data_IF_581635186849
#
_entry.id   IF_581635186849
#
_cell.length_a   1.000
_cell.length_b   1.000
_cell.length_c   1.000
_cell.angle_alpha   90.00
_cell.angle_beta   90.00
_cell.angle_gamma   90.00
#
_symmetry.space_group_name_H-M   'P 1'
#
loop_
_entity.id
_entity.type
_entity.pdbx_description
1 polymer ?
#
# COMPACT_ATOMS: atom_id res chain seq x y z
N UNK A 1 -6.38 3.52 -34.99
CA UNK A 1 -7.10 4.28 -34.50
C UNK A 1 -5.93 5.63 -33.42
N UNK A 2 -5.68 6.83 -34.04
CA UNK A 2 -4.91 7.30 -32.50
C UNK A 2 -5.48 8.14 -31.91
N UNK A 3 -5.40 8.35 -30.23
CA UNK A 3 -5.71 8.80 -29.60
C UNK A 3 -5.84 8.09 -28.21
N UNK A 4 -6.34 8.76 -26.64
CA UNK A 4 -6.59 8.34 -25.90
C UNK A 4 -7.56 7.00 -25.64
N UNK A 5 -7.37 5.32 -25.64
CA UNK A 5 -7.84 4.56 -25.95
C UNK A 5 -9.14 4.70 -24.56
N UNK A 6 -8.78 5.40 -23.37
CA UNK A 6 -9.84 5.84 -21.97
C UNK A 6 -11.23 6.49 -22.52
N UNK A 7 -10.53 7.25 -23.80
CA UNK A 7 -11.51 8.51 -23.86
C UNK A 7 -12.63 8.06 -25.36
N UNK A 8 -11.58 6.80 -26.12
CA UNK A 8 -12.34 6.67 -27.40
C UNK A 8 -13.39 5.40 -26.94
N UNK A 9 -14.62 5.59 -27.83
CA UNK A 9 -15.66 4.15 -27.68
C UNK A 9 -15.08 3.36 -28.48
N UNK A 10 -14.80 2.27 -27.87
CA UNK A 10 -14.12 0.86 -28.66
C UNK A 10 -15.30 0.57 -29.76
N UNK A 11 -16.51 0.18 -29.85
CA UNK A 11 -17.36 -0.33 -30.10
C UNK A 11 -17.68 0.77 -31.45
N UNK A 12 -17.04 1.82 -31.68
CA UNK A 12 -16.47 1.91 -33.44
C UNK A 12 -15.82 2.12 -33.86
N UNK A 13 -14.46 1.77 -33.14
CA UNK A 13 -13.23 1.10 -33.31
C UNK A 13 -13.40 -0.27 -34.01
N UNK A 14 -14.41 -0.78 -33.25
CA UNK A 14 -14.57 -2.82 -33.33
C UNK A 14 -16.74 -2.52 -33.18
N UNK A 15 -17.43 -2.23 -34.30
CA UNK A 15 -17.98 -2.72 -34.43
C UNK A 15 -18.91 -4.33 -34.49
N UNK A 16 -19.65 -4.45 -33.15
CA UNK A 16 -19.92 -5.92 -32.94
C UNK A 16 -21.69 -6.02 -33.28
N UNK A 17 -22.03 -6.89 -34.32
CA UNK A 17 -23.60 -6.43 -34.89
C UNK A 17 -24.08 -8.11 -33.80
N UNK A 18 -25.59 -7.80 -33.88
CA UNK A 18 -26.31 -8.75 -33.29
C UNK A 18 -26.41 -9.98 -34.35
N UNK A 19 -25.59 -9.75 -35.37
CA UNK A 19 -25.67 -11.09 -36.80
C UNK A 19 -24.23 -11.61 -36.47
N UNK A 20 -23.41 -10.98 -35.93
CA UNK A 20 -22.07 -11.99 -35.09
C UNK A 20 -21.83 -12.28 -34.12
N UNK A 21 -22.97 -11.68 -33.10
CA UNK A 21 -23.41 -12.61 -32.17
C UNK A 21 -24.52 -14.06 -32.18
N UNK A 22 -25.42 -13.90 -33.22
CA UNK A 22 -26.51 -15.06 -33.53
C UNK A 22 -25.36 -15.94 -34.19
N UNK A 23 -24.27 -15.45 -34.69
CA UNK A 23 -23.14 -16.31 -35.62
C UNK A 23 -22.35 -16.94 -34.52
N UNK A 24 -22.16 -16.96 -33.70
CA UNK A 24 -21.68 -17.27 -32.42
C UNK A 24 -20.27 -16.53 -32.35
N UNK A 25 -19.92 -15.66 -32.91
CA UNK A 25 -18.44 -14.94 -32.93
C UNK A 25 -18.24 -14.66 -31.60
N UNK A 26 -17.02 -14.94 -30.89
CA UNK A 26 -16.51 -14.22 -29.51
C UNK A 26 -15.54 -13.33 -29.85
N UNK A 27 -15.13 -12.30 -29.27
CA UNK A 27 -14.72 -11.12 -29.02
C UNK A 27 -13.64 -11.24 -27.78
N UNK A 28 -12.29 -10.97 -28.24
CA UNK A 28 -11.62 -11.65 -27.13
C UNK A 28 -10.60 -9.97 -27.31
N UNK A 29 -10.32 -9.52 -25.94
CA UNK A 29 -9.70 -7.99 -26.25
C UNK A 29 -8.56 -8.07 -25.04
N UNK A 30 -7.56 -8.23 -25.40
CA UNK A 30 -6.03 -8.12 -25.02
C UNK A 30 -5.17 -7.02 -24.86
N UNK A 31 -4.40 -6.92 -23.95
CA UNK A 31 -3.01 -5.92 -24.14
C UNK A 31 -2.42 -5.17 -22.81
N UNK A 32 -1.46 -4.52 -23.06
CA UNK A 32 -0.27 -4.36 -22.14
C UNK A 32 -0.50 -2.79 -21.92
N UNK A 33 -1.65 -2.43 -20.82
CA UNK A 33 -2.38 -0.96 -20.60
C UNK A 33 -0.78 -0.23 -20.09
N UNK A 34 -0.70 1.21 -20.16
CA UNK A 34 0.54 1.43 -19.88
C UNK A 34 0.79 1.62 -18.29
N UNK A 35 2.02 1.20 -17.63
CA UNK A 35 1.92 1.35 -16.31
C UNK A 35 2.02 3.01 -15.64
N UNK A 36 0.76 2.96 -14.77
CA UNK A 36 1.20 4.52 -14.18
C UNK A 36 0.28 4.07 -12.66
N UNK A 37 0.99 3.98 -11.66
CA UNK A 37 0.74 3.68 -10.12
C UNK A 37 0.33 4.90 -9.64
N UNK A 38 -0.59 4.70 -8.50
CA UNK A 38 -1.87 5.83 -7.73
C UNK A 38 -1.01 6.83 -7.77
N UNK A 39 -0.17 6.83 -7.00
CA UNK A 39 0.78 8.36 -7.15
C UNK A 39 1.24 9.00 -7.87
N UNK A 40 1.47 8.56 -9.49
CA UNK A 40 2.17 8.53 -10.49
C UNK A 40 1.41 9.58 -11.64
N UNK A 41 0.01 9.24 -11.16
CA UNK A 41 -0.40 9.83 -12.70
C UNK A 41 -0.71 11.15 -12.58
N UNK A 42 -0.97 11.83 -14.04
CA UNK A 42 -0.43 13.19 -13.92
C UNK A 42 -2.11 13.50 -14.04
N UNK A 43 -2.39 14.85 -13.86
CA UNK A 43 -3.55 15.29 -14.26
C UNK A 43 -4.37 15.05 -15.46
N UNK A 44 -4.34 14.59 -16.76
CA UNK A 44 -4.71 14.20 -17.67
C UNK A 44 -5.06 12.60 -17.87
N UNK A 45 -4.18 11.54 -17.51
CA UNK A 45 -4.55 10.64 -17.04
C UNK A 45 -5.61 10.13 -15.90
N UNK A 46 -5.31 10.86 -14.84
CA UNK A 46 -6.61 10.76 -13.55
C UNK A 46 -8.11 11.26 -13.93
N UNK A 47 -7.81 12.32 -15.56
CA UNK A 47 -9.36 12.61 -16.24
C UNK A 47 -9.60 11.42 -16.87
N UNK A 48 -8.66 11.06 -17.53
CA UNK A 48 -9.22 9.78 -18.78
C UNK A 48 -9.63 8.85 -17.93
N UNK A 49 -9.06 8.61 -16.81
CA UNK A 49 -9.50 7.80 -15.82
C UNK A 49 -10.34 7.49 -14.88
N UNK A 50 -11.01 9.07 -14.63
CA UNK A 50 -12.77 9.30 -14.07
C UNK A 50 -13.39 9.24 -15.41
N UNK A 51 -13.06 9.58 -16.89
CA UNK A 51 -14.70 9.50 -17.70
C UNK A 51 -14.58 8.01 -17.45
N UNK A 52 -13.51 6.38 -17.63
CA UNK A 52 -13.54 5.43 -18.14
C UNK A 52 -14.50 4.75 -16.72
N UNK A 53 -14.30 5.22 -15.54
CA UNK A 53 -14.77 4.86 -14.26
C UNK A 53 -15.96 5.11 -13.98
N UNK A 54 -16.30 6.23 -13.95
CA UNK A 54 -17.68 7.16 -13.93
C UNK A 54 -17.61 7.12 -12.20
N UNK A 55 -18.93 7.21 -11.58
CA UNK A 55 -19.20 6.87 -10.23
C UNK A 55 -18.57 5.77 -9.52
N UNK A 56 -17.90 5.04 -10.09
CA UNK A 56 -17.08 3.94 -9.63
C UNK A 56 -15.69 4.34 -9.63
N UNK A 57 -15.34 5.46 -9.66
CA UNK A 57 -13.79 6.37 -9.72
C UNK A 57 -13.79 6.45 -8.02
N UNK A 58 -12.03 5.77 -7.75
CA UNK A 58 -11.77 6.31 -6.98
C UNK A 58 -10.04 7.02 -7.22
N UNK A 59 -9.40 7.20 -6.42
CA UNK A 59 -8.09 8.10 -6.15
C UNK A 59 -6.81 6.75 -5.85
N UNK A 60 -7.65 5.45 -5.64
CA UNK A 60 -6.71 4.51 -5.21
C UNK A 60 -6.16 3.55 -6.49
N UNK A 61 -7.08 4.16 -7.90
CA UNK A 61 -6.93 3.13 -8.82
C UNK A 61 -5.88 3.37 -9.38
N UNK A 62 -5.04 2.54 -10.18
CA UNK A 62 -3.87 2.65 -11.36
C UNK A 62 -4.85 3.08 -12.62
N UNK A 63 -3.40 3.37 -13.64
CA UNK A 63 -4.38 4.14 -14.94
C UNK A 63 -4.38 2.96 -15.37
N UNK A 64 -4.03 1.36 -15.24
CA UNK A 64 -4.08 0.53 -16.34
C UNK A 64 -5.62 0.02 -16.23
N UNK A 65 -6.04 0.29 -15.00
CA UNK A 65 -7.02 -0.48 -14.54
C UNK A 65 -8.64 0.33 -15.38
N UNK A 66 -8.32 1.25 -15.71
CA UNK A 66 -9.05 1.78 -16.94
C UNK A 66 -9.37 1.02 -18.11
N UNK A 67 -8.70 -0.05 -18.67
CA UNK A 67 -8.28 -0.80 -19.61
C UNK A 67 -9.82 -1.59 -19.21
N UNK A 68 -9.66 -2.15 -18.25
CA UNK A 68 -10.31 -3.38 -17.64
C UNK A 68 -11.95 -2.71 -17.74
N UNK A 69 -12.24 -1.57 -16.85
CA UNK A 69 -13.82 -0.54 -17.03
C UNK A 69 -13.69 -1.01 -18.14
N UNK A 70 -13.28 -0.47 -19.32
CA UNK A 70 -13.90 0.01 -20.70
C UNK A 70 -13.95 -1.38 -21.07
N UNK A 71 -13.15 -2.20 -21.00
CA UNK A 71 -13.55 -3.79 -21.86
C UNK A 71 -14.66 -4.20 -21.38
N UNK A 72 -14.96 -4.09 -20.14
CA UNK A 72 -16.06 -4.71 -19.05
C UNK A 72 -17.31 -3.98 -19.51
N UNK A 73 -17.04 -2.58 -19.53
CA UNK A 73 -18.38 -1.78 -20.63
C UNK A 73 -18.49 -2.27 -22.27
N UNK A 74 -17.72 -2.33 -22.46
CA UNK A 74 -17.65 -2.67 -24.28
C UNK A 74 -18.34 -3.99 -24.73
N UNK A 75 -18.86 -5.05 -23.86
CA UNK A 75 -19.19 -6.19 -23.60
C UNK A 75 -20.77 -6.33 -22.93
N UNK A 76 -21.15 -5.14 -22.27
CA UNK A 76 -22.42 -5.15 -21.59
C UNK A 76 -23.16 -4.05 -22.57
N UNK A 77 -24.52 -4.35 -22.32
CA UNK A 77 -25.75 -3.40 -22.98
C UNK A 77 -25.59 -2.62 -22.32
N UNK A 78 -25.82 -1.43 -23.06
CA UNK A 78 -26.15 0.12 -22.56
C UNK A 78 -27.46 0.02 -22.56
N UNK A 79 -28.47 0.69 -21.81
CA UNK A 79 -29.83 1.29 -22.08
C UNK A 79 -30.21 2.23 -22.56
N UNK A 80 -31.16 1.72 -24.15
CA UNK A 80 -31.17 3.58 -25.06
C UNK A 80 -30.11 3.04 -26.10
N UNK A 81 -29.05 2.42 -26.05
CA UNK A 81 -28.38 2.13 -26.96
C UNK A 81 -28.35 1.80 -28.16
N UNK A 82 -29.30 0.80 -28.32
CA UNK A 82 -29.58 -0.45 -29.28
C UNK A 82 -28.35 -1.60 -29.22
N UNK A 83 -27.35 -1.53 -28.41
CA UNK A 83 -26.26 -2.62 -28.26
C UNK A 83 -26.51 -3.62 -27.49
N UNK A 84 -26.76 -4.99 -27.93
CA UNK A 84 -26.82 -6.27 -27.72
C UNK A 84 -25.42 -6.78 -26.45
N UNK A 85 -26.04 -7.57 -25.21
CA UNK A 85 -24.91 -8.11 -24.77
C UNK A 85 -23.86 -8.92 -25.94
N UNK A 86 -22.31 -8.62 -25.73
CA UNK A 86 -21.75 -9.14 -26.84
C UNK A 86 -20.68 -10.45 -26.37
N UNK A 87 -20.54 -11.96 -26.70
CA UNK A 87 -20.21 -12.81 -26.09
C UNK A 87 -18.54 -12.20 -26.01
N UNK A 88 -17.74 -12.76 -25.40
CA UNK A 88 -16.49 -12.06 -25.17
C UNK A 88 -15.55 -12.41 -23.80
N UNK A 89 -14.40 -12.20 -23.77
CA UNK A 89 -13.55 -12.05 -22.72
C UNK A 89 -12.67 -11.24 -22.72
N UNK A 90 -11.83 -10.77 -21.41
CA UNK A 90 -10.92 -9.33 -21.34
C UNK A 90 -9.64 -10.00 -20.79
N UNK A 91 -8.68 -9.75 -21.59
CA UNK A 91 -6.96 -9.69 -20.38
C UNK A 91 -6.25 -8.57 -20.30
N UNK A 92 -5.75 -8.17 -19.30
CA UNK A 92 -4.41 -7.09 -19.52
C UNK A 92 -3.41 -7.42 -18.46
N UNK A 93 -2.18 -7.03 -18.61
CA UNK A 93 -1.23 -7.11 -18.14
C UNK A 93 -1.12 -5.98 -17.21
N UNK A 94 -0.57 -6.07 -16.02
CA UNK A 94 -0.93 -4.74 -15.21
C UNK A 94 0.15 -5.18 -14.07
N UNK A 95 0.84 -3.88 -13.29
CA UNK A 95 1.43 -4.01 -11.78
C UNK A 95 0.74 -4.51 -11.21
N UNK A 96 1.43 -5.59 -10.25
CA UNK A 96 1.00 -6.53 -8.99
C UNK A 96 -0.17 -5.40 -8.28
N UNK A 97 0.53 -4.38 -7.88
CA UNK A 97 -0.37 -3.64 -6.96
C UNK A 97 -2.37 -3.07 -7.29
N UNK A 98 -1.99 -3.54 -8.33
CA UNK A 98 -4.22 -3.89 -8.30
C UNK A 98 -4.62 -5.15 -7.88
N UNK A 99 -3.62 -6.09 -7.15
CA UNK A 99 -4.18 -7.10 -6.40
C UNK A 99 -3.97 -6.99 -4.77
N UNK A 100 -3.52 -5.84 -4.34
CA UNK A 100 -2.71 -5.58 -3.36
C UNK A 100 -3.04 -4.45 -2.49
N UNK A 101 -3.74 -4.59 -1.10
CA UNK A 101 -4.35 -3.96 -0.42
C UNK A 101 -5.46 -2.91 -1.11
N UNK A 102 -5.45 -1.66 -0.70
CA UNK A 102 -6.84 -0.39 -0.86
C UNK A 102 -7.49 -1.12 -2.47
N UNK A 103 -6.47 -0.91 -3.60
CA UNK A 103 -7.11 -1.39 -4.58
C UNK A 103 -8.17 -2.48 -5.60
N UNK A 104 -7.28 -3.09 -4.07
CA UNK A 104 -8.61 -4.76 -4.76
C UNK A 104 -9.94 -4.98 -4.78
N UNK A 105 -10.50 -3.98 -3.88
CA UNK A 105 -12.39 -3.97 -3.58
C UNK A 105 -12.69 -2.73 -4.84
N UNK A 106 -11.58 -1.42 -4.79
CA UNK A 106 -12.23 -0.67 -6.10
C UNK A 106 -12.05 -1.18 -7.38
N UNK A 107 -11.06 -1.81 -7.92
CA UNK A 107 -10.67 -2.80 -9.28
C UNK A 107 -11.99 -3.49 -9.45
N UNK A 108 -11.84 -5.03 -8.29
CA UNK A 108 -12.63 -5.83 -8.53
C UNK A 108 -14.18 -6.39 -8.05
N UNK A 109 -14.40 -5.01 -7.28
CA UNK A 109 -15.82 -4.87 -6.72
C UNK A 109 -16.96 -4.67 -7.95
N UNK A 110 -16.75 -3.39 -8.43
CA UNK A 110 -17.30 -3.58 -9.75
C UNK A 110 -17.58 -4.62 -11.26
N UNK A 111 -16.58 -4.74 -10.81
CA UNK A 111 -16.53 -5.98 -12.32
C UNK A 111 -17.06 -7.05 -11.60
N UNK A 112 -16.93 -7.68 -11.15
CA UNK A 112 -17.51 -8.80 -9.85
C UNK A 112 -19.29 -8.37 -10.33
N UNK A 113 -19.81 -7.01 -9.62
CA UNK A 113 -20.86 -6.40 -9.42
C UNK A 113 -21.54 -6.78 -11.02
N UNK A 114 -21.17 -5.93 -11.88
CA UNK A 114 -21.59 -6.81 -13.13
C UNK A 114 -21.23 -8.25 -13.93
N UNK A 115 -20.95 -8.72 -13.37
CA UNK A 115 -21.32 -10.56 -13.63
C UNK A 115 -20.12 -10.96 -13.98
N UNK A 116 -18.87 -10.44 -13.95
CA UNK A 116 -17.34 -10.76 -14.26
C UNK A 116 -16.70 -11.63 -13.71
N UNK A 117 -15.93 -13.16 -13.82
CA UNK A 117 -15.42 -13.11 -12.87
C UNK A 117 -13.99 -14.07 -13.81
N UNK A 118 -12.91 -13.89 -12.64
CA UNK A 118 -11.93 -14.84 -13.09
C UNK A 118 -11.31 -15.77 -13.70
N UNK A 119 -11.06 -15.78 -15.00
CA UNK A 119 -11.46 -16.89 -15.35
C UNK A 119 -9.52 -17.63 -15.54
N UNK A 120 -9.00 -16.71 -15.86
CA UNK A 120 -7.48 -17.02 -15.39
C UNK A 120 -6.26 -16.07 -15.00
N UNK A 121 -5.29 -16.26 -13.98
CA UNK A 121 -4.69 -15.56 -13.30
C UNK A 121 -2.85 -15.60 -13.41
N UNK A 122 -2.17 -15.00 -13.93
CA UNK A 122 -0.67 -15.30 -14.20
C UNK A 122 -0.58 -14.36 -12.55
N UNK A 123 -0.21 -15.10 -11.45
CA UNK A 123 0.00 -14.57 -10.24
C UNK A 123 1.87 -13.62 -10.90
N UNK A 124 2.38 -12.83 -9.26
CA UNK A 124 2.92 -12.05 -9.42
C UNK A 124 4.56 -12.54 -10.20
N UNK A 125 4.51 -11.75 -11.38
CA UNK A 125 6.15 -12.10 -12.34
C UNK A 125 7.08 -11.27 -12.37
N UNK A 126 8.18 -11.35 -12.62
CA UNK A 126 8.91 -10.50 -12.97
C UNK A 126 8.55 -9.94 -14.40
N UNK A 127 8.33 -8.80 -14.60
CA UNK A 127 8.51 -7.99 -16.36
C UNK A 127 9.62 -7.51 -16.38
N UNK A 128 10.32 -8.29 -17.14
CA UNK A 128 11.85 -7.94 -17.84
C UNK A 128 11.72 -7.11 -19.29
N UNK A 129 12.12 -5.76 -19.29
CA UNK A 129 12.35 -5.11 -20.62
C UNK A 129 13.19 -5.30 -20.89
N UNK A 130 13.88 -5.75 -22.22
CA UNK A 130 15.10 -5.86 -22.88
C UNK A 130 15.40 -4.40 -23.07
N UNK A 131 15.26 -3.52 -22.84
CA UNK A 131 15.88 -1.80 -22.38
C UNK A 131 16.72 -2.24 -21.08
N UNK A 132 18.05 -1.86 -21.65
CA UNK A 132 18.88 -1.63 -20.39
C UNK A 132 18.98 -0.66 -19.06
N UNK A 133 18.70 -0.96 -18.49
CA UNK A 133 18.68 0.05 -16.98
C UNK A 133 17.49 0.26 -16.51
N UNK A 134 16.26 -0.52 -16.74
CA UNK A 134 14.75 -0.35 -16.19
C UNK A 134 15.15 -1.15 -14.87
N UNK A 135 14.10 -0.68 -13.91
CA UNK A 135 13.91 -1.52 -13.10
C UNK A 135 13.24 -2.56 -13.26
N UNK A 136 13.43 -4.02 -12.70
CA UNK A 136 12.26 -4.90 -13.12
C UNK A 136 11.07 -4.37 -12.12
N UNK A 137 9.68 -4.57 -12.97
CA UNK A 137 8.61 -4.46 -12.52
C UNK A 137 7.94 -5.61 -12.85
N UNK A 138 7.09 -5.68 -11.43
CA UNK A 138 5.77 -6.98 -11.10
C UNK A 138 5.10 -6.72 -11.39
N UNK A 139 4.71 -7.63 -12.34
CA UNK A 139 3.12 -7.72 -13.15
C UNK A 139 2.60 -9.10 -12.63
N UNK A 140 1.27 -8.87 -13.34
CA UNK A 140 0.58 -9.74 -12.94
C UNK A 140 -0.59 -9.77 -15.25
N UNK A 141 -1.45 -10.70 -14.96
CA UNK A 141 -1.74 -10.70 -16.17
C UNK A 141 -3.15 -11.48 -15.27
N UNK A 142 -4.26 -10.69 -15.89
CA UNK A 142 -5.65 -11.46 -15.03
C UNK A 142 -6.67 -11.03 -16.25
N UNK A 143 -7.41 -12.15 -16.73
CA UNK A 143 -8.28 -12.78 -17.75
C UNK A 143 -9.58 -12.69 -17.35
N UNK A 144 -10.94 -12.28 -17.82
CA UNK A 144 -12.22 -12.05 -17.46
C UNK A 144 -12.83 -12.69 -18.25
N UNK A 145 -14.03 -13.57 -18.20
CA UNK A 145 -15.18 -14.13 -18.19
C UNK A 145 -16.17 -14.19 -17.95
N UNK A 146 -17.67 -13.59 -18.71
CA UNK A 146 -19.05 -14.36 -17.96
C UNK A 146 -19.10 -15.86 -17.77
N UNK A 147 -19.87 -16.00 -16.95
CA UNK A 147 -20.52 -17.22 -16.33
C UNK A 147 -21.40 -17.91 -17.77
N UNK A 148 -21.16 -19.06 -18.64
CA UNK A 148 -22.07 -19.10 -19.12
C UNK A 148 -23.23 -19.92 -18.90
N UNK A 149 -24.67 -20.04 -18.85
CA UNK A 149 -25.65 -21.15 -18.00
C UNK A 149 -25.44 -22.62 -18.91
N UNK A 150 -25.39 -23.43 -18.03
CA UNK A 150 -25.01 -24.58 -17.73
C UNK A 150 -23.62 -25.28 -18.02
N UNK A 151 -22.60 -24.35 -17.92
CA UNK A 151 -21.43 -24.64 -18.03
C UNK A 151 -20.56 -24.40 -16.34
N UNK A 152 -19.92 -25.72 -16.14
CA UNK A 152 -19.09 -25.57 -14.96
C UNK A 152 -17.92 -24.18 -14.98
N UNK A 153 -18.30 -23.23 -14.29
CA UNK A 153 -17.54 -22.16 -14.69
C UNK A 153 -16.06 -22.79 -13.89
N UNK A 154 -16.03 -22.75 -12.72
CA UNK A 154 -14.70 -23.50 -11.85
C UNK A 154 -13.52 -24.28 -12.96
N UNK A 155 -14.10 -25.41 -14.03
CA UNK A 155 -13.54 -26.17 -14.74
C UNK A 155 -12.78 -25.29 -15.86
N UNK A 156 -12.93 -23.93 -15.92
CA UNK A 156 -12.57 -23.09 -17.00
C UNK A 156 -10.95 -22.35 -16.31
N UNK A 157 -11.30 -21.72 -14.72
CA UNK A 157 -10.40 -21.62 -14.27
C UNK A 157 -9.18 -21.99 -14.10
N UNK A 158 -7.99 -20.84 -14.43
CA UNK A 158 -6.30 -21.25 -14.41
C UNK A 158 -6.10 -20.79 -13.53
N UNK A 159 -4.96 -21.14 -12.48
CA UNK A 159 -3.93 -20.57 -11.75
C UNK A 159 -2.47 -20.48 -12.16
N UNK A 160 -1.86 -19.42 -12.81
CA UNK A 160 -0.35 -19.82 -12.91
C UNK A 160 0.52 -18.86 -12.04
N UNK A 161 1.69 -19.55 -11.39
CA UNK A 161 2.36 -18.64 -10.23
C UNK A 161 3.73 -19.00 -10.92
N UNK A 162 4.93 -17.98 -11.31
CA UNK A 162 5.94 -17.99 -11.26
C UNK A 162 7.19 -18.39 -9.90
N UNK A 163 8.14 -19.72 -10.39
CA UNK A 163 8.83 -19.61 -9.38
C UNK A 163 10.10 -18.75 -9.63
N UNK A 164 10.24 -18.56 -8.95
CA UNK A 164 11.37 -17.72 -8.36
C UNK A 164 12.76 -18.40 -8.86
N UNK A 165 12.64 -19.34 -7.92
CA UNK A 165 14.08 -20.54 -8.02
C UNK A 165 14.11 -21.11 -9.34
N UNK A 166 13.50 -21.38 -10.38
CA UNK A 166 13.13 -22.47 -11.59
C UNK A 166 13.31 -21.24 -12.52
N UNK A 167 12.83 -20.27 -12.43
CA UNK A 167 12.08 -19.09 -13.36
C UNK A 167 11.21 -20.00 -14.45
N UNK A 168 10.44 -20.82 -13.96
CA UNK A 168 9.28 -21.53 -14.67
C UNK A 168 7.97 -21.01 -14.16
N UNK A 169 7.17 -21.31 -15.05
CA UNK A 169 5.63 -20.98 -14.28
C UNK A 169 4.94 -22.63 -15.06
N UNK A 170 4.29 -22.27 -13.47
CA UNK A 170 3.21 -23.57 -13.01
C UNK A 170 2.09 -23.31 -12.53
N UNK A 171 0.79 -24.52 -13.61
CA UNK A 171 -0.07 -24.10 -13.23
C UNK A 171 -0.59 -25.07 -11.68
N UNK A 172 -1.35 -24.18 -10.77
CA UNK A 172 -1.92 -24.40 -9.87
C UNK A 172 -3.43 -25.05 -9.59
N UNK A 173 -3.79 -25.79 -8.88
CA UNK A 173 -4.92 -26.33 -8.95
C UNK A 173 -6.41 -25.73 -8.75
N UNK A 174 -7.36 -25.10 -9.37
CA UNK A 174 -8.22 -24.54 -8.52
C UNK A 174 -9.46 -25.53 -7.78
N UNK A 175 -9.71 -25.01 -7.25
CA UNK A 175 -10.91 -25.71 -6.80
C UNK A 175 -11.92 -24.70 -6.02
N UNK A 176 -11.64 -24.23 -5.73
CA UNK A 176 -12.97 -23.27 -5.06
C UNK A 176 -13.34 -21.83 -5.94
N UNK A 177 -12.21 -21.37 -6.15
CA UNK A 177 -12.45 -20.21 -7.53
C UNK A 177 -11.25 -19.08 -7.44
N UNK A 178 -10.92 -18.68 -8.16
CA UNK A 178 -10.49 -17.37 -8.35
C UNK A 178 -10.70 -16.62 -7.68
N UNK A 179 -10.31 -16.05 -6.71
CA UNK A 179 -10.60 -14.33 -5.88
C UNK A 179 -10.14 -13.35 -6.49
N UNK A 180 -10.25 -11.75 -5.78
CA UNK A 180 -9.93 -10.70 -6.47
C UNK A 180 -8.20 -10.80 -5.79
N UNK A 181 -7.92 -11.59 -4.92
CA UNK A 181 -6.06 -11.27 -4.09
C UNK A 181 -5.45 -12.38 -5.56
N UNK A 182 -6.04 -13.30 -6.71
CA UNK A 182 -5.56 -14.24 -6.90
C UNK A 182 -5.02 -15.47 -6.27
N UNK A 183 -6.20 -15.95 -5.36
CA UNK A 183 -5.88 -17.27 -4.65
C UNK A 183 -7.30 -18.18 -4.93
N UNK A 184 -6.92 -19.25 -4.86
CA UNK A 184 -7.99 -20.32 -4.84
C UNK A 184 -8.55 -20.14 -3.80
N UNK A 185 -9.98 -19.70 -3.19
CA UNK A 185 -10.19 -19.03 -1.90
C UNK A 185 -11.29 -18.49 -2.41
N UNK A 186 -12.55 -18.53 -1.29
CA UNK A 186 -13.94 -17.85 -1.83
C UNK A 186 -13.71 -16.52 -2.14
N UNK A 187 -14.87 -15.28 -2.32
CA UNK A 187 -14.59 -14.16 -2.88
C UNK A 187 -14.68 -13.59 -1.44
N UNK A 188 -13.46 -12.67 -1.39
CA UNK A 188 -13.90 -11.89 0.17
C UNK A 188 -13.04 -10.20 -0.20
N UNK A 189 -13.82 -9.29 0.07
CA UNK A 189 -12.66 -8.03 0.53
C UNK A 189 -12.59 -7.57 1.67
N UNK A 190 -11.04 -6.94 1.34
CA UNK A 190 -10.96 -6.52 2.78
C UNK A 190 -10.42 -4.66 2.27
N UNK A 191 -11.54 -4.00 3.19
CA UNK A 191 -12.17 -2.88 2.91
C UNK A 191 -11.11 -1.88 3.99
N UNK A 192 -11.26 -0.72 3.64
CA UNK A 192 -10.60 0.45 4.70
C UNK A 192 -11.47 0.31 5.65
N UNK A 193 -10.66 -0.16 7.20
CA UNK A 193 -11.86 0.38 8.26
C UNK A 193 -10.79 1.78 9.32
N UNK A 194 -11.36 2.28 10.14
CA UNK A 194 -11.31 3.62 10.57
C UNK A 194 -10.80 2.80 12.34
N UNK A 195 -11.31 1.89 12.26
CA UNK A 195 -11.10 1.06 13.77
C UNK A 195 -10.63 -0.30 13.62
N UNK A 196 -10.25 -1.04 14.56
CA UNK A 196 -9.89 -2.50 14.79
C UNK A 196 -11.51 -3.68 14.58
N UNK A 197 -11.56 -4.21 13.96
CA UNK A 197 -12.08 -5.74 13.79
C UNK A 197 -12.34 -6.12 15.36
N UNK A 198 -11.00 -6.61 15.78
CA UNK A 198 -11.12 -7.23 17.22
C UNK A 198 -10.65 -6.49 18.38
N UNK A 199 -11.82 -6.38 19.18
CA UNK A 199 -11.73 -5.84 20.86
C UNK A 199 -10.65 -5.81 21.03
N UNK A 200 -9.91 -7.15 20.85
CA UNK A 200 -8.15 -7.56 21.62
C UNK A 200 -7.41 -6.61 20.90
N UNK A 201 -7.55 -6.11 20.17
CA UNK A 201 -6.58 -5.21 19.51
C UNK A 201 -6.71 -3.77 19.38
N UNK A 202 -5.65 -3.23 20.02
CA UNK A 202 -5.68 -1.87 20.63
C UNK A 202 -5.23 -1.15 18.90
N UNK A 203 -5.72 0.28 18.77
CA UNK A 203 -5.79 0.74 17.61
C UNK A 203 -4.22 1.60 17.67
N UNK A 204 -3.79 1.79 16.40
CA UNK A 204 -2.15 1.67 15.66
C UNK A 204 -2.37 3.19 15.16
N UNK A 205 -1.33 3.66 16.01
CA UNK A 205 -1.25 5.06 15.86
C UNK A 205 0.68 4.95 15.35
N UNK A 206 0.26 6.30 14.52
CA UNK A 206 2.04 6.63 13.38
C UNK A 206 3.19 7.00 14.95
N UNK A 207 4.37 6.98 14.58
CA UNK A 207 5.04 7.13 15.22
C UNK A 207 5.60 8.49 15.28
N UNK A 208 6.25 9.19 16.08
CA UNK A 208 6.65 10.76 16.35
C UNK A 208 7.47 11.09 15.60
N UNK A 209 7.12 12.26 15.09
CA UNK A 209 7.80 12.69 14.00
C UNK A 209 8.46 14.19 14.21
N UNK A 210 9.78 14.14 14.27
CA UNK A 210 11.09 15.48 14.58
C UNK A 210 10.34 16.95 14.12
N UNK A 211 10.38 16.81 12.50
CA UNK A 211 10.40 17.90 11.84
C UNK A 211 11.55 18.76 12.12
N UNK A 212 12.94 18.15 12.12
CA UNK A 212 13.72 19.55 12.91
C UNK A 212 15.16 19.24 11.89
N UNK A 213 15.29 18.86 11.37
CA UNK A 213 16.68 19.04 10.41
C UNK A 213 17.75 18.03 10.17
N UNK A 214 17.38 16.97 11.66
CA UNK A 214 18.09 16.21 11.91
C UNK A 214 18.67 16.98 13.44
N UNK A 215 18.56 17.87 14.18
CA UNK A 215 19.02 18.81 15.00
C UNK A 215 18.25 18.21 16.64
N UNK A 216 17.83 17.61 16.63
CA UNK A 216 16.76 16.54 17.45
C UNK A 216 17.16 15.63 18.18
N UNK A 217 17.57 14.71 16.67
CA UNK A 217 18.51 13.36 16.64
C UNK A 217 19.32 13.76 17.13
N UNK A 218 19.82 12.48 17.62
CA UNK A 218 21.39 12.42 18.60
C UNK A 218 21.84 11.20 17.53
N UNK A 219 22.77 11.35 16.56
CA UNK A 219 23.77 10.37 16.05
C UNK A 219 24.78 9.78 16.83
N UNK A 220 25.09 8.02 16.52
CA UNK A 220 25.96 7.77 17.40
C UNK A 220 27.51 8.48 17.57
N UNK A 221 27.52 9.43 16.31
CA UNK A 221 29.13 10.09 16.89
C UNK A 221 29.05 11.48 17.76
N UNK A 222 27.61 11.84 17.72
CA UNK A 222 27.26 13.04 18.46
C UNK A 222 26.91 12.40 20.01
N UNK A 223 27.19 11.28 20.15
CA UNK A 223 26.30 11.04 21.69
C UNK A 223 26.90 11.51 22.89
N UNK A 224 28.29 11.35 22.61
CA UNK A 224 29.57 11.21 23.52
C UNK A 224 29.35 12.79 24.20
N UNK A 225 29.56 14.07 22.79
CA UNK A 225 29.21 15.23 22.79
C UNK A 225 27.92 16.06 23.87
N UNK A 226 26.66 15.02 23.32
CA UNK A 226 25.44 15.47 24.40
C UNK A 226 25.59 14.99 25.48
N UNK A 227 25.79 14.03 26.02
CA UNK A 227 25.85 13.36 26.80
C UNK A 227 26.92 14.20 27.99
N UNK A 228 27.53 14.85 27.78
CA UNK A 228 28.83 15.54 28.18
C UNK A 228 27.86 17.20 28.58
N UNK A 229 26.71 17.49 28.13
CA UNK A 229 25.89 18.58 28.70
C UNK A 229 25.16 17.83 29.64
N UNK A 230 25.17 18.64 31.08
CA UNK A 230 24.16 18.18 32.18
C UNK A 230 23.06 18.35 32.04
N UNK A 231 22.03 18.88 31.37
CA UNK A 231 21.41 19.43 30.83
C UNK A 231 20.39 18.70 29.94
N UNK A 232 21.64 18.60 28.31
CA UNK A 232 20.81 18.04 27.48
C UNK A 232 20.76 16.50 27.84
N UNK A 233 21.55 16.28 28.80
CA UNK A 233 21.73 14.10 29.16
C UNK A 233 20.47 13.95 29.24
N UNK A 234 19.77 14.80 30.22
CA UNK A 234 18.74 14.42 30.47
C UNK A 234 17.41 14.21 30.39
N UNK A 235 17.18 14.80 29.11
CA UNK A 235 16.54 14.75 27.79
C UNK A 235 16.86 13.64 26.60
N UNK A 236 18.09 13.32 27.10
CA UNK A 236 18.19 11.85 25.80
C UNK A 236 17.48 10.99 25.56
N UNK A 237 16.60 9.89 24.46
CA UNK A 237 16.02 9.47 25.04
C UNK A 237 16.64 8.17 23.97
N UNK A 238 16.43 6.82 23.99
CA UNK A 238 16.75 5.90 22.85
C UNK A 238 15.58 6.17 21.56
N UNK A 239 15.90 6.43 20.49
CA UNK A 239 15.09 6.96 19.12
C UNK A 239 15.25 5.44 18.38
N UNK A 240 14.20 5.16 17.75
CA UNK A 240 14.07 3.74 16.83
C UNK A 240 12.94 4.38 15.41
N UNK A 241 13.89 4.28 14.69
CA UNK A 241 12.93 4.41 12.85
C UNK A 241 12.93 3.51 12.84
N UNK A 242 12.15 2.78 11.19
CA UNK A 242 12.35 1.70 10.86
C UNK A 242 13.66 0.48 10.81
N UNK A 243 14.52 1.16 10.61
CA UNK A 243 16.11 0.62 10.21
C UNK A 243 16.60 0.15 12.05
N UNK A 244 16.51 1.04 13.06
CA UNK A 244 16.85 1.16 14.11
C UNK A 244 16.00 -0.14 14.84
N UNK A 245 15.46 -0.07 14.34
CA UNK A 245 13.80 -0.80 15.26
C UNK A 245 14.10 -2.71 14.54
N UNK A 246 14.79 -2.62 13.35
CA UNK A 246 14.69 -3.81 12.35
C UNK A 246 15.95 -4.53 13.20
N UNK A 247 17.24 -3.61 13.55
CA UNK A 247 18.76 -4.11 13.06
C UNK A 247 19.04 -3.86 14.87
N UNK A 248 18.54 -3.05 15.43
CA UNK A 248 18.92 -3.02 17.05
C UNK A 248 19.87 -2.41 17.29
N UNK A 249 20.11 -1.24 15.71
CA UNK A 249 21.44 -0.47 16.26
C UNK A 249 21.03 0.88 17.06
N UNK A 250 21.93 1.51 18.03
CA UNK A 250 21.50 2.62 18.87
C UNK A 250 21.23 4.17 18.11
N UNK A 251 20.74 4.41 18.64
CA UNK A 251 20.46 6.12 18.08
C UNK A 251 19.70 6.76 18.99
N UNK A 252 19.58 8.16 19.26
CA UNK A 252 18.95 9.00 20.64
C UNK A 252 18.02 9.64 19.77
N UNK A 253 17.32 10.58 20.47
CA UNK A 253 17.02 11.84 20.41
C UNK A 253 16.95 12.98 21.70
N UNK A 254 16.83 13.94 21.90
CA UNK A 254 16.60 15.14 22.47
C UNK A 254 14.87 14.75 22.50
N UNK A 255 14.67 14.36 23.78
CA UNK A 255 13.07 14.42 23.98
C UNK A 255 12.69 15.51 25.15
N UNK A 256 12.37 17.00 24.64
CA UNK A 256 12.90 18.12 25.19
C UNK A 256 11.15 18.26 25.91
N UNK A 257 10.70 17.14 26.62
CA UNK A 257 9.11 17.83 26.62
C UNK A 257 9.55 18.22 27.81
N UNK A 258 8.65 19.35 28.34
CA UNK A 258 8.86 19.91 30.01
C UNK A 258 10.05 20.46 30.16
N UNK A 259 10.99 20.83 29.14
CA UNK A 259 12.15 21.67 29.68
C UNK A 259 11.69 23.02 30.02
N UNK A 260 12.55 23.32 30.60
CA UNK A 260 11.97 25.09 30.95
C UNK A 260 13.26 25.97 30.05
N UNK A 261 12.35 27.32 29.68
CA UNK A 261 13.26 28.09 29.28
C UNK A 261 15.04 28.22 29.98
N UNK A 262 14.85 28.42 31.36
CA UNK A 262 16.17 28.27 31.76
C UNK A 262 17.33 27.82 31.59
N UNK A 263 16.70 26.28 31.34
CA UNK A 263 17.44 25.30 31.46
C UNK A 263 17.83 25.12 29.92
N UNK A 264 16.91 25.21 28.87
CA UNK A 264 17.54 25.51 27.53
C UNK A 264 18.71 26.86 27.53
N UNK A 265 18.74 27.97 28.21
CA UNK A 265 19.91 29.04 28.15
C UNK A 265 21.03 28.48 28.99
N UNK A 266 20.83 27.78 30.15
CA UNK A 266 22.01 27.16 30.73
C UNK A 266 22.76 26.12 29.90
N UNK A 267 22.40 26.15 28.53
CA UNK A 267 22.82 25.04 27.67
C UNK A 267 23.33 25.33 26.35
N UNK A 268 24.86 25.64 26.14
CA UNK A 268 24.55 26.11 24.63
C UNK A 268 24.15 25.24 23.50
N UNK A 269 24.86 24.13 23.72
CA UNK A 269 24.56 22.87 22.72
C UNK A 269 22.73 23.02 22.67
N UNK A 270 22.17 22.87 23.50
CA UNK A 270 20.75 22.97 23.32
C UNK A 270 19.93 24.03 22.33
N UNK A 271 20.82 25.67 22.88
CA UNK A 271 20.49 26.76 22.13
C UNK A 271 21.05 27.01 20.97
N UNK A 272 21.63 26.24 20.16
CA UNK A 272 22.62 26.13 19.47
C UNK A 272 21.35 24.86 18.23
N UNK A 273 21.48 24.15 18.61
CA UNK A 273 20.52 22.84 17.98
C UNK A 273 18.97 23.78 17.73
N UNK A 274 18.46 24.02 18.83
CA UNK A 274 16.93 24.69 18.93
C UNK A 274 17.33 25.90 17.67
N UNK A 275 17.85 26.62 17.94
CA UNK A 275 18.08 27.70 16.67
C UNK A 275 17.67 27.14 15.42
N UNK A 276 18.58 26.54 15.04
CA UNK A 276 18.80 25.56 13.54
C UNK A 276 17.29 25.09 13.35
N UNK A 277 16.83 24.23 14.57
CA UNK A 277 15.36 23.69 13.89
C UNK A 277 14.46 25.05 13.80
N UNK A 278 14.25 25.81 14.49
CA UNK A 278 13.51 27.05 14.42
C UNK A 278 13.71 27.79 12.86
N UNK A 279 14.82 28.20 12.70
CA UNK A 279 15.21 28.35 10.89
C UNK A 279 14.84 27.26 10.00
N UNK A 280 15.02 26.22 10.52
CA UNK A 280 14.95 25.10 9.66
C UNK A 280 13.29 25.20 8.79
N UNK A 281 12.39 25.14 10.10
CA UNK A 281 11.35 25.45 10.15
C UNK A 281 10.47 26.66 9.41
N UNK A 282 10.85 27.46 9.89
CA UNK A 282 10.69 28.81 8.92
C UNK A 282 11.01 28.86 7.36
N UNK A 283 11.87 28.44 7.08
CA UNK A 283 12.38 28.34 5.44
C UNK A 283 11.23 27.24 4.92
N UNK A 284 10.71 26.54 5.64
CA UNK A 284 9.63 25.27 5.08
C UNK A 284 8.62 26.29 4.15
N UNK A 285 8.29 25.96 2.58
CA UNK A 285 7.38 26.16 2.17
C UNK A 285 5.99 25.88 2.87
N UNK A 286 5.66 25.32 3.70
CA UNK A 286 4.28 24.42 4.32
C UNK A 286 4.04 25.42 5.54
N UNK A 287 2.87 26.22 5.47
CA UNK A 287 2.74 27.08 6.81
C UNK A 287 2.23 26.41 7.99
N UNK A 288 2.04 25.11 7.89
CA UNK A 288 2.02 24.22 9.41
C UNK A 288 3.63 23.58 9.39
N UNK A 289 4.78 23.59 8.97
CA UNK A 289 5.48 23.73 8.99
C UNK A 289 6.35 25.17 9.44
N UNK A 290 6.13 26.17 9.54
CA UNK A 290 6.79 27.51 9.67
C UNK A 290 5.82 27.56 10.92
N UNK A 291 4.74 26.90 11.55
CA UNK A 291 4.04 27.03 12.93
C UNK A 291 5.05 26.91 14.01
N UNK A 292 5.40 25.46 13.47
CA UNK A 292 5.87 24.54 14.66
C UNK A 292 7.84 25.70 15.10
N UNK A 293 7.86 26.28 14.30
CA UNK A 293 9.04 27.26 14.82
C UNK A 293 9.30 27.81 16.23
N UNK A 294 7.64 28.23 16.50
CA UNK A 294 7.17 28.34 18.16
C UNK A 294 7.41 28.00 18.98
N UNK A 295 7.75 26.52 19.05
CA UNK A 295 8.38 25.14 19.37
C UNK A 295 9.47 24.65 19.40
N UNK A 296 10.64 25.15 18.91
CA UNK A 296 11.46 24.19 18.27
C UNK A 296 12.01 23.30 19.32
N UNK A 297 12.04 23.49 20.68
CA UNK A 297 12.32 21.68 21.36
C UNK A 297 11.24 21.10 21.01
N UNK A 298 9.85 21.30 20.52
CA UNK A 298 9.05 20.14 20.58
C UNK A 298 9.38 19.27 19.32
N UNK A 299 8.89 17.81 19.12
CA UNK A 299 9.25 17.50 18.05
C UNK A 299 7.50 17.67 17.01
N UNK A 300 7.35 17.59 15.99
CA UNK A 300 6.59 18.45 15.02
C UNK A 300 5.25 17.73 15.47
N UNK A 301 5.45 16.13 15.74
CA UNK A 301 4.12 15.67 16.06
C UNK A 301 4.78 14.25 16.89
N UNK A 302 3.85 14.19 17.85
CA UNK A 302 4.15 13.77 19.09
C UNK A 302 2.88 12.32 19.24
N UNK A 303 3.20 11.53 19.46
CA UNK A 303 2.51 10.28 19.46
C UNK A 303 3.00 9.13 20.97
N UNK A 304 3.91 9.72 21.13
CA UNK A 304 4.40 8.55 22.13
C UNK A 304 3.68 7.96 23.56
N UNK A 305 3.38 6.96 23.30
CA UNK A 305 2.63 6.09 24.42
C UNK A 305 3.50 6.32 25.94
N UNK A 306 2.59 6.20 26.59
CA UNK A 306 2.86 6.06 27.91
C UNK A 306 3.10 4.89 28.90
N UNK A 307 2.62 3.97 28.10
CA UNK A 307 3.10 2.09 28.58
C UNK A 307 3.45 1.92 27.59
N UNK A 308 3.94 0.82 27.90
CA UNK A 308 4.80 -0.30 26.79
C UNK A 308 3.52 -0.17 25.75
N UNK A 309 4.54 -0.83 24.57
CA UNK A 309 4.03 -1.17 23.52
C UNK A 309 4.51 -1.88 22.23
N UNK A 310 4.14 -2.17 21.36
CA UNK A 310 4.72 -2.83 20.45
C UNK A 310 4.79 -1.89 18.75
N UNK A 311 6.43 -1.73 18.88
CA UNK A 311 6.77 -0.76 17.67
C UNK A 311 6.76 -1.61 16.31
N UNK A 312 6.01 -1.21 15.33
CA UNK A 312 6.00 -2.00 14.38
C UNK A 312 6.53 -1.04 12.85
N UNK A 313 7.51 -1.71 11.88
CA UNK A 313 7.81 -1.00 11.38
C UNK A 313 6.90 -0.69 9.87
N UNK A 314 6.97 0.21 9.38
CA UNK A 314 6.13 0.30 8.07
C UNK A 314 6.61 -0.53 7.14
N UNK A 315 7.48 -0.97 6.69
CA UNK A 315 7.95 -1.60 5.80
C UNK A 315 8.83 -2.36 6.04
N UNK A 316 8.41 -3.67 5.75
CA UNK A 316 9.60 -5.34 6.20
C UNK A 316 9.49 -5.90 5.03
N UNK A 317 11.25 -6.50 4.86
CA UNK A 317 11.47 -7.35 3.55
C UNK A 317 10.73 -8.93 3.42
N UNK A 318 10.16 -8.69 2.27
CA UNK A 318 9.25 -9.34 1.69
C UNK A 318 10.09 -11.28 2.53
N UNK A 319 11.35 -11.39 2.79
CA UNK A 319 12.11 -12.46 3.38
C UNK A 319 12.06 -13.00 3.95
N UNK A 320 11.73 -11.95 5.01
CA UNK A 320 11.35 -12.24 6.68
C UNK A 320 10.14 -13.65 6.53
N UNK A 321 10.73 -14.52 7.33
CA UNK A 321 9.70 -15.77 7.77
C UNK A 321 8.54 -14.65 8.37
N UNK A 322 8.66 -14.34 9.45
CA UNK A 322 7.54 -13.55 9.91
C UNK A 322 7.42 -11.97 10.02
N UNK A 323 6.74 -11.57 10.57
CA UNK A 323 6.49 -9.57 10.46
C UNK A 323 7.46 -9.22 11.70
N UNK A 324 8.81 -8.53 11.24
CA UNK A 324 9.22 -8.08 12.39
C UNK A 324 9.08 -7.05 12.93
N UNK A 325 8.63 -6.94 14.13
CA UNK A 325 7.78 -5.61 14.79
C UNK A 325 9.11 -6.11 16.79
N UNK A 326 8.86 -4.91 17.46
CA UNK A 326 9.71 -5.16 19.04
C UNK A 326 8.45 -4.82 19.89
N UNK A 327 8.83 -5.52 21.23
CA UNK A 327 7.92 -5.03 22.36
C UNK A 327 8.73 -4.08 23.04
N UNK A 328 8.39 -2.57 22.97
CA UNK A 328 9.31 -1.35 23.77
C UNK A 328 8.64 -0.76 24.94
N UNK A 329 9.59 -0.48 25.74
CA UNK A 329 9.27 0.26 26.92
C UNK A 329 8.77 1.41 26.63
N UNK A 330 7.77 2.57 27.57
CA UNK A 330 7.76 4.03 26.80
C UNK A 330 8.81 5.02 26.67
N UNK A 331 10.09 4.73 27.19
CA UNK A 331 10.90 5.51 26.95
C UNK A 331 11.70 5.54 25.71
N UNK A 332 11.43 4.61 25.11
CA UNK A 332 12.05 4.38 23.92
C UNK A 332 11.24 5.38 22.52
N UNK A 333 11.41 6.19 22.29
CA UNK A 333 10.42 7.10 21.15
C UNK A 333 11.00 5.85 19.95
N UNK A 334 9.45 5.96 19.06
CA UNK A 334 9.68 5.37 18.21
C UNK A 334 9.01 6.54 16.94
N UNK A 335 10.11 6.68 16.09
CA UNK A 335 9.83 7.83 14.86
C UNK A 335 8.93 7.42 13.85
N UNK A 336 8.35 8.48 12.86
CA UNK A 336 7.44 8.10 12.26
C UNK A 336 7.29 7.23 11.12
N UNK A 337 8.76 6.42 10.66
CA UNK A 337 8.68 5.35 9.50
C UNK A 337 8.21 3.87 10.22
N UNK A 338 7.51 4.09 11.89
CA UNK A 338 6.50 2.98 12.54
C UNK A 338 5.67 2.98 12.66
N UNK A 339 4.48 2.50 13.28
CA UNK A 339 3.36 2.66 13.76
C UNK A 339 3.69 2.26 15.23
N UNK A 340 2.70 2.63 16.21
CA UNK A 340 2.90 1.80 17.74
C UNK A 340 1.25 1.34 17.59
N UNK A 341 1.05 0.36 18.79
CA UNK A 341 0.01 0.39 19.55
C UNK A 341 0.15 0.14 20.92
N UNK A 342 -0.21 0.18 21.68
CA UNK A 342 -0.32 0.45 23.42
C UNK A 342 -0.19 -1.55 23.67
N UNK A 343 0.20 -1.70 24.08
CA UNK A 343 1.11 -3.31 24.57
C UNK A 343 1.72 -3.94 25.92
N UNK A 344 0.81 -3.64 26.81
CA UNK A 344 1.46 -3.60 28.11
C UNK A 344 2.15 -5.32 28.73
N UNK A 345 1.61 -5.90 28.23
CA UNK A 345 2.01 -7.53 28.17
C UNK A 345 2.46 -8.02 27.40
N UNK A 346 2.64 -7.91 26.23
CA UNK A 346 3.14 -8.45 24.93
C UNK A 346 2.04 -9.26 24.16
N UNK A 347 1.18 -9.23 24.29
CA UNK A 347 0.45 -9.85 23.80
C UNK A 347 -0.15 -9.46 22.16
N UNK A 348 -0.06 -8.52 21.60
CA UNK A 348 0.17 -7.66 20.35
C UNK A 348 1.46 -8.15 19.67
N UNK A 349 2.58 -8.18 20.47
CA UNK A 349 3.83 -8.43 19.92
C UNK A 349 3.73 -10.07 19.54
N UNK A 350 2.99 -11.01 20.59
CA UNK A 350 3.22 -11.92 19.75
C UNK A 350 2.43 -12.25 18.77
N UNK A 351 1.00 -11.75 18.74
CA UNK A 351 0.21 -12.05 17.53
C UNK A 351 0.99 -11.32 16.52
N UNK A 352 1.37 -10.63 16.12
CA UNK A 352 2.21 -9.62 15.09
C UNK A 352 3.79 -10.41 14.51
N UNK A 353 3.97 -11.09 15.40
CA UNK A 353 4.91 -11.88 15.51
C UNK A 353 5.12 -13.59 14.86
N UNK A 354 3.67 -14.05 15.03
CA UNK A 354 2.88 -14.95 14.27
C UNK A 354 3.20 -15.23 12.43
N UNK A 355 3.00 -16.46 12.20
CA UNK A 355 3.19 -17.09 10.96
C UNK A 355 1.94 -16.52 10.31
N UNK A 356 0.80 -16.60 11.24
CA UNK A 356 -0.67 -15.92 11.01
C UNK A 356 -1.00 -14.35 10.01
N UNK A 357 -0.10 -13.68 10.92
CA UNK A 357 0.20 -12.39 11.18
C UNK A 357 0.81 -12.01 9.67
N UNK A 358 1.86 -12.21 9.43
CA UNK A 358 2.91 -12.45 8.18
C UNK A 358 1.93 -13.28 6.81
N UNK A 359 1.53 -14.20 7.20
CA UNK A 359 0.19 -14.53 5.91
C UNK A 359 -0.87 -13.45 5.47
N UNK A 360 -1.48 -13.19 6.43
CA UNK A 360 -2.18 -12.19 6.75
C UNK A 360 -1.88 -10.79 6.10
N UNK A 361 -0.92 -10.09 6.66
CA UNK A 361 0.03 -9.43 5.59
C UNK A 361 0.69 -9.75 4.23
N UNK A 362 0.82 -10.47 4.07
CA UNK A 362 1.04 -11.25 2.35
C UNK A 362 0.10 -11.29 1.57
N UNK A 363 -1.21 -11.42 2.06
CA UNK A 363 -2.64 -11.66 1.33
C UNK A 363 -3.28 -10.39 1.07
N UNK A 364 -3.21 -9.86 2.09
CA UNK A 364 -4.07 -8.19 2.20
C UNK A 364 -3.36 -7.13 2.42
N UNK A 365 -2.31 -7.05 2.86
CA UNK A 365 -1.42 -6.06 3.03
C UNK A 365 -1.16 -5.37 1.41
N UNK A 366 0.13 -3.82 1.15
CA UNK A 366 0.41 -3.91 0.26
C UNK A 366 1.48 -4.10 0.25
N UNK A 367 2.31 -3.64 -0.82
CA UNK A 367 3.36 -3.89 -1.09
C UNK A 367 4.32 -2.67 -1.20
N UNK A 368 5.68 -1.94 -1.12
CA UNK A 368 6.67 -1.25 -1.71
C UNK A 368 8.03 -2.16 -2.10
N UNK A 369 7.76 -1.61 -3.74
CA UNK A 369 8.44 -2.72 -4.32
C UNK A 369 7.88 -4.00 -4.05
N UNK A 370 9.10 -4.86 -3.79
CA UNK A 370 8.43 -6.17 -3.16
C UNK A 370 8.23 -6.44 -1.57
N UNK A 371 9.09 -5.57 -1.00
CA UNK A 371 8.98 -5.44 0.46
C UNK A 371 7.34 -5.15 1.22
N UNK A 372 6.90 -6.22 2.32
CA UNK A 372 5.84 -5.85 2.88
C UNK A 372 5.38 -4.29 3.43
N UNK A 373 4.48 -3.55 3.02
CA UNK A 373 3.94 -2.42 3.48
C UNK A 373 3.06 -2.67 4.59
N UNK A 374 3.25 -2.52 5.88
CA UNK A 374 2.08 -2.61 6.89
C UNK A 374 1.33 -1.21 6.97
N UNK A 375 -0.65 -1.62 6.95
CA UNK A 375 -1.52 -0.88 6.85
C UNK A 375 -1.97 -0.99 8.12
N UNK A 376 -2.45 -0.06 8.76
CA UNK A 376 -3.07 0.09 10.22
C UNK A 376 -4.77 -0.62 9.80
N UNK A 377 -5.09 0.54 8.77
CA UNK A 377 -6.58 0.39 8.62
C UNK A 377 -7.00 -0.64 7.29
N UNK A 378 -6.12 -1.18 6.68
CA UNK A 378 -6.24 -2.17 5.72
C UNK A 378 -5.82 -3.53 6.43
N UNK A 379 -4.66 -3.76 7.05
CA UNK A 379 -3.93 -4.78 7.94
C UNK A 379 -4.43 -5.01 8.87
N UNK A 380 -4.26 -4.25 9.85
CA UNK A 380 -4.43 -4.44 11.21
C UNK A 380 -5.77 -4.34 11.97
N UNK A 381 -6.65 -3.10 11.42
CA UNK A 381 -7.98 -3.01 11.37
C UNK A 381 -8.65 -4.02 11.33
N UNK A 382 -8.25 -4.96 10.07
CA UNK A 382 -9.29 -5.95 9.65
C UNK A 382 -8.99 -7.50 10.29
N UNK A 383 -7.87 -7.42 11.11
CA UNK A 383 -7.50 -8.92 11.71
C UNK A 383 -8.44 -9.06 12.98
N UNK A 384 -8.76 -10.55 12.10
CA UNK A 384 -10.09 -10.65 13.06
C UNK A 384 -9.40 -11.33 14.70
#
# INVERSE_FOLDING_TARGET
YEGDALRTDWRQVLPVTSEDTTRGVVTYIAGNPPFSGQGKKDPEQTESLKIAWGTDYTGYLDFATGWYRKASRFFTPESGTGYTEVPGEFAFVSTNSITQGQPVPDLFGPLFRDGWKIRFAYRTFPWQSEASGKAAVHCVIIGFARIIPGEDFKKRQRIFEYSWQTKTTEELTVTTGINAYLLDAPQVFVTKRMRVLSPELSEVSRGSQPTDGGNLIVEPEDYDEVMSDPIAAKYVRPYRQAKELISGADRWCLWLIGITDNEVFQSPLLLKRLESVSEMRLKSPKRATQKLAESPHLFGEIHQPLENYVGIPRVVSERRPWFTARHLNSDVIAGDANFMAVDPDGFLFSVISSSMFITWQKVFGGYLKSDLRFSNTVVWNNLP
#
